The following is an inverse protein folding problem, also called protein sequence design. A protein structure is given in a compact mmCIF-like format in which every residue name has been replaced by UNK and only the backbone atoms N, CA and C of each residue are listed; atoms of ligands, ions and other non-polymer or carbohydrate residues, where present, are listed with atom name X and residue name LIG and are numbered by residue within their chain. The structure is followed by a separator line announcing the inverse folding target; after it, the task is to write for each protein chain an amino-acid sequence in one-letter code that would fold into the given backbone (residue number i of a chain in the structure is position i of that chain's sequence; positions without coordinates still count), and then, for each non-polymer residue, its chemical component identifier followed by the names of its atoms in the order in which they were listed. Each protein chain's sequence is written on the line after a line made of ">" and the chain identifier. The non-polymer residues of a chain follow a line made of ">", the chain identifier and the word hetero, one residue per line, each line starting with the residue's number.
data_IF_318064892114
#
_entry.id   IF_318064892114
#
_cell.length_a   1.000
_cell.length_b   1.000
_cell.length_c   1.000
_cell.angle_alpha   90.00
_cell.angle_beta   90.00
_cell.angle_gamma   90.00
#
_symmetry.space_group_name_H-M   'P 1'
#
loop_
_entity.id
_entity.type
_entity.pdbx_description
1 polymer ?
#
# COMPACT_ATOMS: atom_id res chain seq x y z
N UNK A 1 2.68 -22.21 -28.72
CA UNK A 1 3.95 -20.89 -28.42
C UNK A 1 2.56 -20.06 -28.11
N UNK A 2 1.88 -19.48 -27.09
CA UNK A 2 0.73 -18.60 -27.17
C UNK A 2 1.48 -17.03 -26.53
N UNK A 3 0.86 -16.04 -27.35
CA UNK A 3 1.49 -14.55 -27.19
C UNK A 3 1.42 -13.88 -25.75
N UNK A 4 2.29 -13.26 -25.25
CA UNK A 4 2.24 -12.36 -23.92
C UNK A 4 1.65 -11.52 -23.82
N UNK A 5 0.44 -11.55 -24.13
CA UNK A 5 -0.47 -10.86 -24.12
C UNK A 5 -1.48 -11.04 -22.60
N UNK A 6 -1.43 -11.68 -21.78
CA UNK A 6 -2.00 -11.56 -20.27
C UNK A 6 -1.48 -10.15 -19.78
N UNK A 7 -1.87 -8.81 -20.14
CA UNK A 7 -1.97 -7.69 -19.27
C UNK A 7 -3.49 -7.68 -18.78
N UNK A 8 -3.72 -7.44 -17.40
CA UNK A 8 -4.98 -7.80 -16.30
C UNK A 8 -5.97 -8.20 -16.80
N UNK A 9 -5.89 -9.38 -15.87
CA UNK A 9 -7.09 -9.68 -14.87
C UNK A 9 -6.41 -9.85 -13.18
N UNK A 10 -5.61 -9.07 -12.56
CA UNK A 10 -4.90 -9.56 -11.27
C UNK A 10 -5.60 -8.53 -10.53
N UNK A 11 -6.55 -7.45 -10.75
CA UNK A 11 -7.23 -6.41 -10.67
C UNK A 11 -8.64 -6.51 -9.34
N UNK A 12 -8.80 -7.74 -9.34
CA UNK A 12 -9.88 -8.44 -8.25
C UNK A 12 -9.23 -9.53 -7.40
N UNK A 13 -7.94 -9.42 -7.23
CA UNK A 13 -7.81 -10.14 -6.29
C UNK A 13 -6.56 -9.70 -4.99
N UNK A 14 -6.60 -9.11 -5.03
CA UNK A 14 -6.60 -8.09 -3.77
C UNK A 14 -7.09 -7.98 -2.83
N UNK A 15 -7.36 -8.88 -1.67
CA UNK A 15 -8.30 -8.97 -0.54
C UNK A 15 -7.65 -7.60 -0.15
N UNK A 16 -9.32 -6.45 0.16
CA UNK A 16 -9.58 -5.48 1.12
C UNK A 16 -8.48 -5.51 1.81
N UNK A 17 -7.43 -4.81 2.39
CA UNK A 17 -6.76 -4.83 3.70
C UNK A 17 -7.71 -4.22 5.15
N UNK A 18 -8.49 -3.54 4.77
CA UNK A 18 -10.04 -3.36 5.69
C UNK A 18 -10.42 -4.41 6.30
N UNK A 19 -10.85 -5.53 5.54
CA UNK A 19 -11.36 -6.68 5.69
C UNK A 19 -10.57 -7.51 6.54
N UNK A 20 -9.28 -7.44 6.35
CA UNK A 20 -8.29 -8.65 6.80
C UNK A 20 -7.76 -7.73 8.38
N UNK A 21 -7.56 -6.68 8.29
CA UNK A 21 -7.15 -6.12 9.59
C UNK A 21 -8.44 -4.82 10.44
N UNK A 22 -10.04 -5.32 10.07
CA UNK A 22 -10.96 -5.14 10.53
C UNK A 22 -10.50 -4.44 12.23
N UNK A 23 -10.37 -5.55 12.71
CA UNK A 23 -9.97 -5.00 14.33
C UNK A 23 -9.11 -4.41 14.90
N UNK A 24 -7.96 -3.83 13.77
CA UNK A 24 -6.72 -3.38 14.52
C UNK A 24 -7.27 -1.87 13.40
N UNK A 25 -7.77 -1.63 12.86
CA UNK A 25 -7.57 0.02 11.93
C UNK A 25 -9.44 0.14 12.39
N UNK A 26 -9.22 1.43 12.40
CA UNK A 26 -10.84 2.19 12.47
C UNK A 26 -11.08 2.62 10.73
N UNK A 27 -12.12 2.67 10.58
CA UNK A 27 -13.08 3.01 9.29
C UNK A 27 -11.88 3.74 8.28
N UNK A 28 -11.96 4.86 8.70
CA UNK A 28 -11.05 5.38 8.36
C UNK A 28 -9.57 5.37 7.92
N UNK A 29 -9.11 4.91 8.71
CA UNK A 29 -7.95 4.24 8.31
C UNK A 29 -7.69 3.18 7.35
N UNK A 30 -8.68 2.24 7.45
CA UNK A 30 -9.06 1.25 6.40
C UNK A 30 -9.30 1.71 5.16
N UNK A 31 -10.01 2.85 4.58
CA UNK A 31 -10.40 3.20 4.03
C UNK A 31 -9.30 3.88 3.26
N UNK A 32 -8.19 4.68 3.68
CA UNK A 32 -6.93 4.76 3.31
C UNK A 32 -6.16 4.02 3.03
N UNK A 33 -6.14 2.82 3.87
CA UNK A 33 -4.83 1.57 3.61
C UNK A 33 -5.85 0.88 2.06
N UNK A 34 -6.72 0.79 1.74
CA UNK A 34 -7.21 0.15 0.54
C UNK A 34 -6.72 0.76 -0.46
N UNK A 35 -7.26 2.19 -0.52
CA UNK A 35 -6.58 2.52 -1.66
C UNK A 35 -5.72 2.75 -1.98
N UNK A 36 -4.49 2.83 -0.55
CA UNK A 36 -2.83 3.02 -0.75
C UNK A 36 -2.47 1.68 -1.19
N UNK A 37 -3.41 0.70 -1.36
CA UNK A 37 -2.48 -0.71 -1.77
C UNK A 37 -2.97 -0.73 -3.39
N UNK A 38 -4.29 -0.06 -3.59
CA UNK A 38 -3.90 -0.22 -4.76
C UNK A 38 -3.43 0.79 -5.47
N UNK A 39 -2.28 1.46 -4.63
CA UNK A 39 -1.11 2.46 -5.45
C UNK A 39 -1.70 3.75 -6.06
N UNK A 40 -2.59 3.57 -5.06
CA UNK A 40 -3.56 5.60 -5.29
C UNK A 40 -1.68 6.35 -4.13
N UNK A 41 -1.68 7.61 -4.53
CA UNK A 41 -1.49 8.85 -4.24
C UNK A 41 -1.63 9.44 -3.13
N UNK A 42 -1.28 10.15 -2.38
CA UNK A 42 -2.02 10.68 -1.27
C UNK A 42 -3.07 11.71 -1.53
N UNK A 43 -2.55 12.71 -2.93
CA UNK A 43 -3.59 13.65 -3.18
C UNK A 43 -4.81 12.79 -3.76
N UNK A 44 -4.73 11.36 -4.57
CA UNK A 44 -5.29 10.95 -5.45
C UNK A 44 -6.47 10.25 -4.16
N UNK A 45 -5.91 10.02 -3.04
CA UNK A 45 -6.87 8.86 -2.00
C UNK A 45 -7.72 10.13 -1.20
N UNK A 46 -7.27 11.34 -1.01
CA UNK A 46 -7.56 12.48 -0.83
C UNK A 46 -8.73 13.17 -1.61
N UNK A 47 -8.83 13.38 -2.55
CA UNK A 47 -9.37 13.56 -3.65
C UNK A 47 -10.92 12.38 -3.78
N UNK A 48 -10.37 11.09 -3.57
CA UNK A 48 -11.59 9.96 -3.18
C UNK A 48 -12.57 10.15 -2.17
N UNK A 49 -11.93 10.75 -0.98
CA UNK A 49 -12.61 10.43 0.15
C UNK A 49 -12.77 11.95 0.26
N UNK A 50 -12.67 12.67 -0.27
CA UNK A 50 -13.12 14.40 -0.10
C UNK A 50 -11.97 14.78 1.24
N UNK A 51 -11.45 14.82 1.27
CA UNK A 51 -10.36 15.19 2.97
C UNK A 51 -9.23 15.73 2.31
N UNK A 52 -8.74 16.53 3.25
CA UNK A 52 -7.11 16.87 2.72
C UNK A 52 -5.96 15.44 2.35
N UNK A 53 -5.06 16.00 1.87
CA UNK A 53 -3.50 15.45 1.67
C UNK A 53 -2.74 14.40 2.98
N UNK A 54 -2.86 16.20 3.65
CA UNK A 54 -2.15 16.24 5.09
C UNK A 54 -3.10 14.94 5.83
N UNK A 55 -4.23 15.27 5.78
CA UNK A 55 -4.91 14.22 6.76
C UNK A 55 -4.96 12.33 5.91
N UNK A 56 -4.90 12.56 5.01
CA UNK A 56 -4.62 10.88 4.40
C UNK A 56 -3.14 10.56 5.12
N UNK A 57 -1.92 11.26 5.41
CA UNK A 57 -1.14 11.01 5.55
C UNK A 57 -1.12 10.36 7.13
N UNK A 58 -1.48 11.56 8.13
CA UNK A 58 -1.95 11.02 9.25
C UNK A 58 -2.58 9.68 9.69
N UNK A 59 -3.82 9.55 8.79
CA UNK A 59 -4.36 8.13 8.67
C UNK A 59 -3.36 6.44 7.88
N UNK A 60 -2.84 7.21 6.78
CA UNK A 60 -1.47 6.51 6.85
C UNK A 60 -0.61 5.80 7.70
N UNK A 61 0.05 6.83 8.68
CA UNK A 61 0.80 6.80 9.74
C UNK A 61 0.41 6.49 10.57
N UNK A 62 -0.58 6.24 11.28
CA UNK A 62 -1.23 5.83 12.04
C UNK A 62 -1.47 4.06 11.64
N UNK A 63 -2.34 3.75 10.54
CA UNK A 63 -2.39 2.81 10.02
C UNK A 63 -1.19 1.43 10.12
N UNK A 64 -0.08 2.23 9.16
CA UNK A 64 1.16 1.85 9.77
C UNK A 64 1.81 1.56 10.70
N UNK A 65 1.49 2.01 11.95
CA UNK A 65 2.03 1.70 13.04
C UNK A 65 1.11 0.91 13.56
N UNK A 66 -0.17 0.39 13.61
CA UNK A 66 -0.40 0.17 14.02
C UNK A 66 -0.05 -1.40 13.61
N UNK A 67 -0.50 -1.61 12.09
CA UNK A 67 0.12 -2.90 11.34
C UNK A 67 1.73 -3.04 11.54
N UNK A 68 2.12 -2.37 12.59
CA UNK A 68 3.73 -2.39 12.80
C UNK A 68 4.49 -2.47 10.92
N UNK A 69 4.17 -1.86 10.10
CA UNK A 69 4.86 -1.86 8.92
C UNK A 69 5.12 -0.25 8.78
N UNK A 70 7.08 -0.23 8.05
CA UNK A 70 7.28 0.84 8.14
C UNK A 70 7.01 1.54 6.63
N UNK A 71 6.31 1.02 5.48
CA UNK A 71 6.02 1.38 4.13
C UNK A 71 5.37 0.70 3.41
N UNK A 72 4.53 1.16 1.84
CA UNK A 72 3.82 1.30 1.43
C UNK A 72 4.09 -0.50 1.08
N UNK A 73 5.62 -0.55 1.02
CA UNK A 73 6.13 -2.06 -0.04
C UNK A 73 5.55 -3.10 0.97
N UNK A 74 5.72 -2.75 2.58
CA UNK A 74 5.48 -3.87 3.51
C UNK A 74 3.91 -3.98 3.66
N UNK A 75 3.15 -3.03 3.05
CA UNK A 75 1.78 -2.98 3.79
C UNK A 75 1.25 -4.01 2.81
N UNK A 76 1.68 -3.67 1.36
CA UNK A 76 1.10 -4.24 0.31
C UNK A 76 1.73 -5.53 0.28
N UNK A 77 2.28 -6.04 0.75
CA UNK A 77 3.21 -7.20 1.25
C UNK A 77 2.22 -7.76 2.49
N UNK A 78 1.86 -7.28 3.03
CA UNK A 78 0.89 -7.81 4.22
C UNK A 78 -0.42 -7.88 3.77
N UNK A 79 -1.35 -6.74 2.92
CA UNK A 79 -2.21 -7.61 2.12
C UNK A 79 -2.32 -8.22 1.53
N UNK A 80 -1.68 -8.62 0.76
CA UNK A 80 -1.44 -9.50 -0.63
C UNK A 80 -1.21 -11.50 0.52
N UNK A 81 -0.04 -11.19 0.77
CA UNK A 81 0.27 -12.49 1.72
C UNK A 81 -0.49 -12.96 2.96
N UNK A 82 -0.88 -11.58 4.18
CA UNK A 82 -1.54 -11.84 5.20
C UNK A 82 -0.46 -12.19 6.29
N UNK A 83 1.13 -12.07 5.85
CA UNK A 83 2.22 -12.27 6.48
C UNK A 83 3.28 -11.19 6.72
N UNK A 84 3.86 -10.69 7.87
CA UNK A 84 5.02 -10.10 8.07
C UNK A 84 5.85 -9.53 7.25
N UNK A 85 6.08 -8.55 5.85
CA UNK A 85 7.31 -8.64 5.69
C UNK A 85 8.48 -8.77 6.07
N UNK A 86 9.47 -9.39 5.79
CA UNK A 86 10.81 -9.43 6.23
C UNK A 86 11.48 -8.24 6.88
N UNK A 87 11.96 -7.69 7.82
CA UNK A 87 12.45 -6.44 8.52
C UNK A 87 13.63 -6.18 7.01
N UNK A 88 14.41 -6.95 6.74
CA UNK A 88 15.56 -6.99 5.48
C UNK A 88 15.46 -6.16 4.42
N UNK A 89 13.57 -5.98 4.12
CA UNK A 89 13.18 -4.93 3.13
C UNK A 89 13.42 -3.82 3.06
N UNK A 90 13.71 -3.73 4.34
CA UNK A 90 14.18 -2.09 4.37
C UNK A 90 15.12 -1.35 3.90
N UNK A 91 16.13 -2.26 4.30
CA UNK A 91 17.61 -1.78 3.85
C UNK A 91 18.32 -1.94 2.64
N UNK A 92 17.63 -3.60 2.23
CA UNK A 92 18.37 -4.18 1.26
C UNK A 92 17.90 -3.67 -0.32
N UNK A 93 16.25 -3.68 -0.13
CA UNK A 93 15.75 -3.66 -1.48
C UNK A 93 15.42 -1.91 -2.05
N UNK A 94 15.83 -1.09 -1.13
CA UNK A 94 15.55 0.68 -1.64
C UNK A 94 17.25 0.53 -2.19
N UNK A 95 18.29 0.16 -1.43
CA UNK A 95 19.44 0.49 -2.31
C UNK A 95 19.85 -0.45 -3.44
N UNK A 96 18.51 -1.15 -3.87
CA UNK A 96 19.48 -1.39 -5.20
C UNK A 96 18.42 -0.57 -6.38
N UNK A 97 16.92 -0.11 -6.07
CA UNK A 97 15.68 0.25 -6.79
C UNK A 97 16.41 2.06 -6.81
N UNK A 98 17.16 2.84 -6.24
CA UNK A 98 17.34 4.12 -6.39
C UNK A 98 18.07 4.52 -7.49
N UNK A 99 18.64 3.78 -8.53
CA UNK A 99 19.77 3.84 -9.21
C UNK A 99 19.53 4.93 -10.55
N UNK A 100 17.84 4.65 -10.76
CA UNK A 100 17.32 4.27 -12.15
C UNK A 100 16.62 5.86 -12.47
N UNK A 101 16.07 6.42 -11.14
CA UNK A 101 15.15 7.77 -11.01
C UNK A 101 15.33 8.64 -11.56
N UNK A 102 16.81 9.22 -11.49
CA UNK A 102 16.66 10.45 -11.44
C UNK A 102 16.88 11.12 -12.74
N UNK A 103 16.29 11.57 -13.68
CA UNK A 103 15.75 12.25 -14.85
C UNK A 103 15.13 12.76 -14.83
N UNK A 104 14.58 13.99 -14.58
CA UNK A 104 13.79 14.98 -15.08
C UNK A 104 14.77 16.27 -15.69
#
# INVERSE_FOLDING_TARGET
>A
MLPFSLRSDTSQMIIAPSVRFADRLTAREAEVVDLAVLGLKNDEIAENLGIASRTVEVHRLHAMRKLQVEGICQLMWLALTGREAPATWTEAYFREVDTDGEQG
#
